data_IF_842435527560
#
_entry.id   IF_842435527560
#
_cell.length_a   1.000
_cell.length_b   1.000
_cell.length_c   1.000
_cell.angle_alpha   90.00
_cell.angle_beta   90.00
_cell.angle_gamma   90.00
#
_symmetry.space_group_name_H-M   'P 1'
#
loop_
_entity.id
_entity.type
_entity.pdbx_description
1 polymer ?
#
# COMPACT_ATOMS: atom_id res chain seq x y z
N UNK A 1 -3.26 -20.20 -28.59
CA UNK A 1 -2.55 -20.48 -29.68
C UNK A 1 -1.57 -21.64 -28.61
N UNK A 2 -1.91 -21.95 -27.51
CA UNK A 2 -1.54 -22.91 -27.00
C UNK A 2 -0.70 -23.23 -25.65
N UNK A 3 -0.17 -21.88 -25.82
CA UNK A 3 1.40 -21.45 -24.65
C UNK A 3 0.95 -21.58 -23.64
N UNK A 4 -0.13 -22.05 -23.00
CA UNK A 4 -0.44 -21.73 -21.20
C UNK A 4 -0.92 -20.48 -21.10
N UNK A 5 -1.03 -19.27 -22.01
CA UNK A 5 -1.78 -18.04 -21.16
C UNK A 5 -2.79 -17.73 -21.97
N UNK A 6 -3.51 -16.99 -21.10
CA UNK A 6 -5.18 -16.53 -21.54
C UNK A 6 -4.65 -15.76 -22.84
N UNK A 7 -5.91 -15.10 -23.06
CA UNK A 7 -6.25 -14.24 -24.20
C UNK A 7 -7.13 -13.39 -23.66
N UNK A 8 -7.06 -12.35 -24.10
CA UNK A 8 -8.34 -11.05 -24.36
C UNK A 8 -9.07 -11.45 -25.39
N UNK A 9 -10.75 -10.64 -24.82
CA UNK A 9 -11.62 -10.53 -25.77
C UNK A 9 -11.26 -9.99 -27.40
N UNK A 10 -10.28 -9.57 -27.11
CA UNK A 10 -8.91 -8.71 -28.37
C UNK A 10 -8.40 -10.00 -28.81
N UNK A 11 -7.98 -11.17 -28.51
CA UNK A 11 -7.37 -11.99 -29.07
C UNK A 11 -5.86 -12.17 -28.35
N UNK A 12 -5.26 -11.31 -28.21
CA UNK A 12 -4.61 -10.32 -27.44
C UNK A 12 -3.59 -11.16 -26.08
N UNK A 13 -2.57 -11.60 -26.25
CA UNK A 13 -2.44 -12.40 -24.50
C UNK A 13 -2.43 -11.40 -23.54
N UNK A 14 -3.10 -12.29 -22.34
CA UNK A 14 -3.16 -11.68 -21.15
C UNK A 14 -2.01 -11.49 -20.74
N UNK A 15 -0.97 -10.41 -21.04
CA UNK A 15 0.25 -9.66 -20.49
C UNK A 15 0.20 -8.29 -19.65
N UNK A 16 0.76 -8.74 -18.78
CA UNK A 16 0.93 -7.27 -18.25
C UNK A 16 2.34 -7.35 -17.47
N UNK A 17 2.73 -5.63 -17.79
CA UNK A 17 4.37 -5.00 -17.53
C UNK A 17 3.91 -4.68 -15.57
N UNK A 18 4.35 -5.22 -14.98
CA UNK A 18 4.33 -5.18 -13.92
C UNK A 18 5.78 -4.50 -13.36
N UNK A 19 5.70 -2.93 -12.91
CA UNK A 19 6.62 -1.91 -12.77
C UNK A 19 7.17 -2.28 -11.05
N UNK A 20 8.46 -2.40 -10.81
CA UNK A 20 9.05 -2.74 -9.56
C UNK A 20 9.86 -2.09 -9.13
N UNK A 21 9.85 -1.16 -7.87
CA UNK A 21 11.44 -1.10 -7.69
C UNK A 21 12.61 -1.52 -6.99
N UNK A 22 13.58 -2.31 -7.20
CA UNK A 22 15.21 -2.87 -6.49
C UNK A 22 14.49 -2.39 -5.92
N UNK A 23 13.93 -3.48 -4.60
CA UNK A 23 14.03 -3.81 -2.87
C UNK A 23 14.04 -5.19 -2.73
N UNK A 24 15.04 -5.25 -1.40
CA UNK A 24 15.17 -6.37 -0.82
C UNK A 24 14.09 -7.56 -0.52
N UNK A 25 12.85 -6.74 -0.23
CA UNK A 25 11.49 -7.19 0.33
C UNK A 25 10.64 -7.55 -0.50
N UNK A 26 10.59 -6.44 -2.22
CA UNK A 26 9.85 -6.72 -3.14
C UNK A 26 10.15 -8.10 -3.88
N UNK A 27 11.46 -8.10 -4.61
CA UNK A 27 11.78 -8.57 -5.93
C UNK A 27 11.70 -10.33 -5.32
N UNK A 28 12.08 -10.76 -3.90
CA UNK A 28 11.70 -12.19 -4.33
C UNK A 28 10.18 -12.38 -4.08
N UNK A 29 9.39 -11.76 -3.73
CA UNK A 29 7.87 -11.93 -3.70
C UNK A 29 7.70 -11.69 -4.51
N UNK A 30 7.72 -11.08 -5.54
CA UNK A 30 7.44 -10.69 -7.14
C UNK A 30 7.79 -11.65 -8.34
N UNK A 31 8.83 -12.51 -8.05
CA UNK A 31 9.15 -13.33 -8.72
C UNK A 31 8.42 -14.67 -8.22
N UNK A 32 7.65 -14.77 -6.90
CA UNK A 32 7.01 -15.85 -6.75
C UNK A 32 5.01 -15.48 -7.11
N UNK A 33 4.82 -14.35 -7.11
CA UNK A 33 3.66 -14.23 -7.68
C UNK A 33 3.50 -14.19 -9.27
N UNK A 34 4.54 -13.90 -9.83
CA UNK A 34 4.78 -14.09 -11.51
C UNK A 34 5.07 -15.46 -11.57
N UNK A 35 5.31 -16.45 -10.86
CA UNK A 35 5.58 -17.84 -11.03
C UNK A 35 3.91 -18.59 -10.88
N UNK A 36 3.58 -18.09 -9.75
CA UNK A 36 2.09 -18.20 -9.87
C UNK A 36 1.25 -17.64 -10.45
N UNK A 37 1.13 -16.63 -11.27
CA UNK A 37 0.27 -15.93 -11.94
C UNK A 37 0.45 -17.20 -13.22
N UNK A 38 1.45 -17.55 -13.72
CA UNK A 38 1.41 -17.75 -14.78
C UNK A 38 1.22 -19.58 -15.20
N UNK A 39 0.42 -20.18 -13.98
CA UNK A 39 0.00 -21.34 -13.80
C UNK A 39 -1.34 -21.06 -13.44
N UNK A 40 -1.92 -19.94 -13.72
CA UNK A 40 -3.26 -19.80 -14.44
C UNK A 40 -3.52 -18.74 -15.57
N UNK A 41 -2.36 -18.96 -15.94
CA UNK A 41 -2.32 -18.04 -17.63
C UNK A 41 -2.12 -16.79 -17.98
N UNK A 42 -1.97 -15.81 -16.58
CA UNK A 42 -1.52 -14.65 -16.54
C UNK A 42 -0.23 -14.32 -16.84
N UNK A 43 0.29 -13.91 -17.80
CA UNK A 43 1.84 -13.22 -17.93
C UNK A 43 1.67 -11.92 -17.48
N UNK A 44 2.91 -11.77 -16.29
CA UNK A 44 3.15 -10.97 -15.22
C UNK A 44 4.61 -10.99 -15.82
N UNK A 45 5.26 -9.39 -16.42
CA UNK A 45 6.31 -9.10 -16.82
C UNK A 45 7.03 -8.15 -15.76
N UNK A 46 8.19 -8.82 -15.05
CA UNK A 46 8.74 -8.20 -14.18
C UNK A 46 9.31 -7.25 -14.67
N UNK A 47 9.62 -5.57 -14.57
CA UNK A 47 10.04 -4.63 -14.95
C UNK A 47 10.66 -3.47 -14.11
N UNK A 48 11.88 -4.50 -13.13
CA UNK A 48 12.47 -3.65 -12.24
C UNK A 48 13.49 -2.54 -12.78
N UNK A 49 13.32 -1.19 -11.88
CA UNK A 49 13.80 -0.13 -12.05
C UNK A 49 14.65 0.89 -10.69
N UNK A 50 15.51 1.47 -10.80
CA UNK A 50 15.96 2.10 -9.91
C UNK A 50 14.35 2.99 -8.86
N UNK A 51 14.18 2.99 -7.85
CA UNK A 51 13.61 3.76 -6.64
C UNK A 51 12.93 5.13 -7.71
N UNK A 52 14.21 5.79 -7.71
CA UNK A 52 13.44 7.23 -8.33
C UNK A 52 12.73 6.94 -9.16
N UNK A 53 13.47 6.50 -10.70
CA UNK A 53 12.18 6.54 -11.74
C UNK A 53 11.51 5.49 -11.65
N UNK A 54 11.05 4.96 -10.61
CA UNK A 54 9.85 4.15 -10.33
C UNK A 54 9.01 5.07 -9.65
N UNK A 55 9.45 6.17 -9.00
CA UNK A 55 8.45 6.56 -8.05
C UNK A 55 7.84 7.71 -9.00
N UNK A 56 8.55 8.25 -9.80
CA UNK A 56 8.32 9.09 -11.06
C UNK A 56 7.27 8.65 -11.85
N UNK A 57 7.72 7.56 -12.58
CA UNK A 57 6.67 6.90 -13.31
C UNK A 57 5.19 6.77 -12.73
N UNK A 58 5.34 5.84 -11.45
CA UNK A 58 3.89 6.06 -10.84
C UNK A 58 3.13 7.34 -10.91
N UNK A 59 3.75 8.35 -10.10
CA UNK A 59 3.01 9.37 -9.63
C UNK A 59 2.61 10.12 -11.26
N UNK A 60 3.27 9.28 -12.28
CA UNK A 60 3.00 10.52 -13.53
C UNK A 60 2.12 9.58 -13.90
N UNK A 61 1.34 8.49 -13.78
CA UNK A 61 0.41 7.48 -14.08
C UNK A 61 1.18 6.47 -15.43
N UNK A 62 2.22 6.61 -15.74
CA UNK A 62 2.79 5.81 -16.34
C UNK A 62 3.17 4.44 -16.36
N UNK A 63 2.39 3.52 -15.86
CA UNK A 63 2.12 1.73 -15.28
C UNK A 63 0.99 1.53 -15.87
N UNK A 64 1.19 0.22 -16.21
CA UNK A 64 -0.08 -0.98 -15.94
C UNK A 64 -0.54 -1.58 -15.26
N UNK A 65 0.38 -2.08 -14.13
CA UNK A 65 0.57 -2.89 -12.82
C UNK A 65 1.85 -2.40 -11.72
N UNK A 66 1.81 -1.73 -10.93
CA UNK A 66 2.71 -0.94 -9.88
C UNK A 66 2.87 -1.23 -8.51
N UNK A 67 4.07 -1.48 -7.95
CA UNK A 67 4.56 -1.81 -6.30
C UNK A 67 4.86 -0.69 -6.02
N UNK A 68 3.88 -0.20 -4.61
CA UNK A 68 4.29 0.19 -3.37
C UNK A 68 4.44 -0.01 -2.27
N UNK A 69 4.53 0.77 -1.43
CA UNK A 69 4.56 0.89 -0.12
C UNK A 69 2.94 0.60 0.19
N UNK A 70 2.10 -0.36 1.53
CA UNK A 70 1.37 -0.22 1.02
C UNK A 70 0.54 0.83 2.87
N UNK A 71 0.96 2.43 2.40
CA UNK A 71 0.19 3.31 3.70
C UNK A 71 -0.63 3.18 3.97
N UNK A 72 -0.63 3.43 5.52
CA UNK A 72 -2.40 4.01 6.27
C UNK A 72 -2.60 2.81 6.17
N UNK A 73 -2.93 1.78 6.44
CA UNK A 73 -3.76 0.53 6.22
C UNK A 73 -4.36 0.20 7.81
N UNK A 74 -3.94 0.56 9.03
CA UNK A 74 -4.15 0.61 10.22
C UNK A 74 -4.81 1.51 10.67
N UNK A 75 -5.44 2.62 10.31
CA UNK A 75 -5.82 4.30 10.07
C UNK A 75 -6.17 4.91 9.09
N UNK A 76 -6.55 4.40 8.07
CA UNK A 76 -6.69 5.04 7.27
C UNK A 76 -7.64 5.96 6.96
N UNK A 77 -8.35 6.30 8.43
CA UNK A 77 -9.19 7.97 8.27
C UNK A 77 -8.17 8.99 8.95
N UNK A 78 -7.00 8.60 9.32
CA UNK A 78 -5.22 9.92 9.72
C UNK A 78 -4.79 9.78 8.34
N UNK A 79 -4.80 9.75 7.54
CA UNK A 79 -4.55 9.78 6.16
C UNK A 79 -5.27 9.40 4.44
N UNK A 80 -6.51 10.25 4.66
CA UNK A 80 -7.60 9.60 3.61
C UNK A 80 -6.52 10.16 2.42
N UNK A 81 -5.47 10.53 1.76
CA UNK A 81 -5.33 10.79 0.76
C UNK A 81 -4.18 9.81 -0.22
N UNK A 82 -4.02 8.82 0.59
CA UNK A 82 -3.45 7.47 0.52
C UNK A 82 -4.40 6.61 -0.05
N UNK A 83 -5.99 6.79 0.27
CA UNK A 83 -7.07 6.21 -0.16
C UNK A 83 -7.74 6.71 -1.12
N UNK A 84 -8.27 8.03 -1.16
CA UNK A 84 -9.22 8.40 -1.59
C UNK A 84 -8.73 10.37 -2.12
N UNK A 85 -9.20 10.43 -2.92
CA UNK A 85 -8.99 12.05 -3.58
C UNK A 85 -9.20 13.28 -2.71
N UNK A 86 -8.44 13.85 -2.09
CA UNK A 86 -8.77 15.21 -1.70
C UNK A 86 -7.97 16.35 -2.56
N UNK A 87 -8.51 17.30 -2.07
CA UNK A 87 -8.73 18.49 -3.16
C UNK A 87 -7.81 19.26 -2.81
N UNK A 88 -7.15 19.68 -1.86
CA UNK A 88 -5.98 20.01 -1.30
C UNK A 88 -4.38 19.48 -1.70
N UNK A 89 -4.67 17.92 -2.14
CA UNK A 89 -3.55 16.99 -2.34
C UNK A 89 -3.40 16.65 -3.71
N UNK A 90 -3.26 17.56 -4.68
CA UNK A 90 -3.10 17.24 -6.26
C UNK A 90 -2.44 15.80 -6.50
N UNK A 91 -2.94 14.87 -7.42
CA UNK A 91 -2.63 13.57 -7.76
C UNK A 91 -2.76 12.80 -6.56
N UNK A 92 -3.04 12.74 -5.58
CA UNK A 92 -3.46 11.92 -4.52
C UNK A 92 -4.87 11.51 -4.82
N UNK A 93 -5.64 10.43 -4.57
CA UNK A 93 -3.93 9.23 -4.51
C UNK A 93 -3.12 8.79 -5.95
N UNK A 94 -2.41 7.63 -5.69
CA UNK A 94 -1.21 7.64 -6.64
C UNK A 94 -1.61 6.36 -7.08
N UNK A 95 -1.97 5.41 -6.03
CA UNK A 95 -2.08 3.87 -6.95
C UNK A 95 -2.83 3.23 -7.77
N UNK A 96 -3.35 4.12 -8.38
CA UNK A 96 -3.96 4.10 -9.97
C UNK A 96 -4.51 5.37 -10.33
N UNK A 97 -3.90 5.01 -12.17
CA UNK A 97 -4.34 6.62 -12.80
C UNK A 97 -4.99 7.27 -12.89
N UNK A 98 -6.25 6.74 -12.34
CA UNK A 98 -7.28 7.55 -12.83
C UNK A 98 -8.20 8.33 -11.23
N UNK A 99 -7.34 7.45 -9.93
CA UNK A 99 -8.63 7.58 -8.70
C UNK A 99 -8.09 8.89 -8.32
N UNK A 100 -7.25 9.32 -8.36
CA UNK A 100 -6.77 11.13 -8.12
C UNK A 100 -7.86 12.38 -9.01
N UNK A 101 -8.44 11.60 -10.06
CA UNK A 101 -8.98 12.95 -11.30
C UNK A 101 -10.55 12.00 -11.91
N UNK A 102 -10.74 11.09 -11.66
CA UNK A 102 -12.09 10.23 -11.61
C UNK A 102 -12.54 9.56 -10.56
N UNK A 103 -13.84 9.36 -10.24
CA UNK A 103 -14.86 8.26 -9.68
C UNK A 103 -14.92 7.04 -10.78
N UNK A 104 -13.63 6.27 -11.02
CA UNK A 104 -13.51 5.47 -11.86
C UNK A 104 -14.47 3.99 -12.02
N UNK A 105 -15.33 3.97 -11.05
CA UNK A 105 -16.42 3.12 -10.70
C UNK A 105 -17.11 3.50 -9.88
N UNK A 106 -19.04 3.16 -10.01
CA UNK A 106 -19.82 3.25 -8.83
C UNK A 106 -18.79 3.04 -7.37
N UNK A 107 -18.51 1.83 -7.39
CA UNK A 107 -18.20 1.16 -6.12
C UNK A 107 -17.10 1.88 -5.58
N UNK A 108 -15.99 2.34 -6.42
CA UNK A 108 -15.21 3.32 -5.81
C UNK A 108 -15.54 4.82 -5.50
N UNK A 109 -17.00 5.30 -6.06
CA UNK A 109 -17.26 6.67 -5.51
C UNK A 109 -18.55 6.42 -4.40
N UNK A 110 -18.75 5.27 -4.23
CA UNK A 110 -19.48 4.54 -2.85
C UNK A 110 -18.23 4.86 -1.78
N UNK A 111 -17.18 3.84 -1.97
CA UNK A 111 -15.77 3.97 -0.90
C UNK A 111 -15.73 5.09 -0.69
N UNK A 112 -15.11 6.14 -1.71
CA UNK A 112 -14.89 7.29 -1.34
C UNK A 112 -15.87 8.12 -0.68
N UNK A 113 -17.16 8.19 -0.70
CA UNK A 113 -18.05 8.69 0.22
C UNK A 113 -18.09 8.31 1.79
N UNK A 114 -17.61 6.91 1.91
CA UNK A 114 -17.89 6.48 2.88
C UNK A 114 -16.60 6.94 3.70
N UNK A 115 -15.34 6.70 3.17
CA UNK A 115 -14.12 7.31 3.64
C UNK A 115 -14.33 9.07 4.07
N UNK A 116 -15.54 9.94 3.31
CA UNK A 116 -15.44 11.27 3.60
C UNK A 116 -16.22 11.12 4.82
N UNK A 117 -17.16 10.48 4.84
CA UNK A 117 -18.23 10.67 5.79
C UNK A 117 -17.68 10.18 7.15
N UNK A 118 -16.69 9.16 7.04
CA UNK A 118 -15.76 8.33 8.17
C UNK A 118 -15.03 9.03 8.68
N UNK A 119 -14.30 10.11 8.33
CA UNK A 119 -13.67 11.05 8.66
C UNK A 119 -13.70 11.95 9.44
N UNK A 120 -15.08 12.32 9.35
CA UNK A 120 -15.96 13.64 10.46
C UNK A 120 -16.43 13.09 11.13
N UNK A 121 -16.74 11.36 11.15
CA UNK A 121 -17.81 10.66 11.83
C UNK A 121 -16.91 10.18 13.53
N UNK A 122 -17.87 10.04 14.84
CA UNK A 122 -17.57 10.20 15.99
C UNK A 122 -16.95 8.22 15.57
N UNK A 123 -16.38 7.65 16.58
CA UNK A 123 -15.73 6.72 16.58
C UNK A 123 -16.57 5.13 16.40
N UNK A 124 -17.68 5.35 17.10
CA UNK A 124 -18.91 3.95 16.30
C UNK A 124 -18.70 4.18 15.06
N UNK A 125 -19.43 5.34 14.72
CA UNK A 125 -19.94 5.38 13.16
C UNK A 125 -18.70 5.37 12.47
N UNK A 126 -17.61 5.91 12.57
CA UNK A 126 -16.53 5.67 12.03
C UNK A 126 -16.11 4.34 11.28
N UNK A 127 -16.03 3.38 12.79
CA UNK A 127 -16.03 2.11 13.20
C UNK A 127 -17.09 1.08 11.61
N UNK A 128 -18.19 1.46 11.77
CA UNK A 128 -19.83 0.91 10.66
C UNK A 128 -18.86 1.21 9.67
N UNK A 129 -18.88 2.58 9.01
CA UNK A 129 -18.09 2.88 8.10
C UNK A 129 -17.18 2.27 7.22
N UNK A 130 -16.07 2.14 8.08
CA UNK A 130 -14.78 1.47 7.60
C UNK A 130 -14.92 0.03 7.09
N UNK A 131 -15.92 -0.38 7.87
CA UNK A 131 -15.99 -1.60 7.66
C UNK A 131 -16.89 -2.17 5.98
N UNK A 132 -18.06 -1.04 5.77
CA UNK A 132 -18.76 -1.19 4.62
C UNK A 132 -17.25 -0.58 3.39
N UNK A 133 -16.53 0.46 3.86
CA UNK A 133 -15.93 0.70 2.87
C UNK A 133 -14.68 -0.38 2.66
N UNK A 134 -14.22 -1.16 3.90
CA UNK A 134 -13.40 -2.52 3.23
C UNK A 134 -14.13 -3.58 2.71
N UNK A 135 -15.25 -3.57 2.76
CA UNK A 135 -16.09 -4.68 2.10
C UNK A 135 -15.96 -4.31 0.72
N UNK A 136 -16.11 -3.04 0.22
CA UNK A 136 -15.91 -2.66 -1.44
C UNK A 136 -14.56 -2.71 -1.80
N UNK A 137 -13.59 -2.41 -1.23
CA UNK A 137 -12.28 -2.67 -1.63
C UNK A 137 -12.02 -4.17 -1.32
N UNK A 138 -12.54 -4.95 -0.45
CA UNK A 138 -12.32 -6.21 -0.80
C UNK A 138 -12.83 -7.52 -2.07
N UNK A 139 -14.26 -6.91 -2.48
CA UNK A 139 -14.92 -7.01 -3.31
C UNK A 139 -14.73 -7.00 -4.63
N UNK A 140 -13.97 -5.49 -4.58
CA UNK A 140 -13.40 -4.81 -6.05
C UNK A 140 -12.15 -4.82 -6.67
N UNK A 141 -11.46 -5.30 -5.12
CA UNK A 141 -10.03 -5.44 -5.37
C UNK A 141 -9.18 -4.17 -6.11
N UNK A 142 -9.67 -2.77 -5.05
CA UNK A 142 -8.75 -2.21 -5.97
C UNK A 142 -7.05 -1.51 -6.01
N UNK A 143 -6.68 -2.14 -5.06
CA UNK A 143 -5.50 -2.58 -4.27
C UNK A 143 -5.08 -3.85 -3.90
N UNK A 144 -4.36 -4.72 -4.62
CA UNK A 144 -3.50 -5.86 -4.09
C UNK A 144 -2.66 -6.16 -3.14
N UNK A 145 -2.89 -6.47 -1.56
CA UNK A 145 -2.39 -6.56 -0.86
C UNK A 145 -1.43 -8.00 -0.45
N UNK A 146 -0.44 -8.44 -1.05
CA UNK A 146 0.85 -9.61 -1.29
C UNK A 146 0.93 -10.22 0.05
N UNK A 147 0.98 -8.86 1.39
CA UNK A 147 1.19 -9.70 2.88
C UNK A 147 1.92 -8.51 3.24
N UNK A 148 1.82 -8.52 5.04
CA UNK A 148 3.02 -7.73 5.99
C UNK A 148 4.18 -8.84 6.60
N UNK A 149 5.10 -7.47 6.76
CA UNK A 149 6.05 -7.96 7.00
C UNK A 149 6.62 -7.55 8.89
N UNK A 150 6.49 -8.40 9.96
CA UNK A 150 7.13 -7.67 10.95
C UNK A 150 8.67 -7.75 10.82
N UNK A 151 9.18 -6.26 11.39
CA UNK A 151 10.28 -5.88 11.58
C UNK A 151 10.77 -5.59 12.87
N UNK A 152 12.21 -6.03 13.12
CA UNK A 152 12.57 -6.16 14.48
C UNK A 152 13.31 -4.89 14.75
N UNK A 153 12.89 -4.53 15.88
CA UNK A 153 13.62 -3.53 16.45
C UNK A 153 14.97 -3.70 17.68
N UNK A 154 16.05 -3.10 17.04
CA UNK A 154 17.21 -3.65 18.16
C UNK A 154 17.61 -2.37 18.49
N UNK A 155 17.66 -2.69 20.12
CA UNK A 155 17.85 -1.48 21.21
C UNK A 155 18.95 -2.17 22.04
N UNK A 156 20.23 -1.40 22.40
CA UNK A 156 21.36 -1.90 23.67
C UNK A 156 20.31 -2.02 24.59
N UNK A 157 20.95 -2.61 25.21
CA UNK A 157 20.78 -2.91 27.01
C UNK A 157 20.56 -2.02 27.78
N UNK A 158 21.13 -1.26 27.30
CA UNK A 158 21.87 0.37 28.02
C UNK A 158 20.85 0.82 28.34
N UNK A 159 20.09 0.81 26.92
CA UNK A 159 18.24 2.01 27.20
C UNK A 159 17.26 1.47 28.09
N UNK A 160 16.79 2.02 29.13
CA UNK A 160 15.68 1.63 30.05
C UNK A 160 14.60 2.40 28.99
N UNK A 161 13.46 2.13 29.62
CA UNK A 161 12.25 3.04 28.74
C UNK A 161 11.90 2.20 27.16
N UNK A 162 12.10 1.14 26.75
CA UNK A 162 12.33 0.85 25.24
C UNK A 162 10.63 -0.18 25.17
N UNK A 163 9.76 0.29 24.50
CA UNK A 163 8.50 -0.65 24.50
C UNK A 163 9.17 -1.51 23.94
N UNK A 164 8.15 -2.92 24.07
CA UNK A 164 8.87 -4.41 23.88
C UNK A 164 8.23 -4.59 22.44
N UNK A 165 6.86 -4.04 22.40
CA UNK A 165 6.41 -4.09 20.57
C UNK A 165 6.16 -2.76 20.10
N UNK A 166 6.18 -2.45 18.88
CA UNK A 166 6.66 -1.26 18.06
C UNK A 166 6.21 -1.63 16.89
N UNK A 167 4.95 -0.90 15.99
CA UNK A 167 4.95 -0.71 14.82
C UNK A 167 5.29 0.42 13.99
N UNK A 168 5.43 0.50 12.85
CA UNK A 168 5.68 1.36 11.81
C UNK A 168 4.30 1.66 11.53
N UNK A 169 3.73 2.89 11.52
CA UNK A 169 2.63 3.40 11.44
C UNK A 169 2.87 4.29 10.50
N UNK A 170 2.70 4.92 9.23
CA UNK A 170 3.05 5.90 8.36
C UNK A 170 1.86 7.13 8.92
N UNK A 171 0.98 7.20 8.89
CA UNK A 171 0.24 7.67 10.01
C UNK A 171 0.15 8.33 11.07
N UNK A 172 1.40 8.13 11.90
CA UNK A 172 1.90 8.67 13.12
C UNK A 172 3.48 8.87 12.91
N UNK A 173 3.60 9.44 11.86
CA UNK A 173 5.47 9.99 12.03
C UNK A 173 6.27 9.11 11.40
N UNK A 174 6.19 7.92 9.96
CA UNK A 174 6.57 7.29 9.26
C UNK A 174 7.52 6.10 9.97
N UNK A 175 8.67 6.40 9.21
CA UNK A 175 9.81 5.41 9.44
C UNK A 175 10.41 4.49 10.92
N UNK A 176 10.00 5.72 11.96
CA UNK A 176 10.27 5.17 13.30
C UNK A 176 9.03 4.73 13.90
N UNK A 177 8.92 4.15 14.52
CA UNK A 177 7.66 3.57 15.49
C UNK A 177 7.05 4.81 16.27
N UNK A 178 6.08 5.13 17.34
CA UNK A 178 5.79 5.41 18.54
C UNK A 178 6.28 5.21 19.69
N UNK A 179 7.57 5.05 19.96
CA UNK A 179 8.66 4.83 20.79
C UNK A 179 8.65 5.75 21.69
N UNK A 180 8.08 6.96 21.46
CA UNK A 180 8.62 8.25 22.61
C UNK A 180 10.10 8.44 22.88
N UNK A 181 10.84 8.43 22.01
CA UNK A 181 11.79 7.96 22.81
C UNK A 181 12.71 9.46 23.58
N UNK A 182 11.90 10.45 23.84
CA UNK A 182 12.05 11.66 24.87
C UNK A 182 12.13 10.97 26.28
N UNK A 183 11.23 9.98 26.01
CA UNK A 183 10.99 8.91 27.25
C UNK A 183 12.06 8.15 27.85
N UNK A 184 13.22 7.74 27.22
CA UNK A 184 14.21 6.87 26.84
C UNK A 184 14.86 7.52 28.06
N UNK A 185 15.70 6.58 28.63
CA UNK A 185 16.99 6.78 29.34
C UNK A 185 18.44 5.91 29.73
N UNK A 186 19.23 6.43 29.82
CA UNK A 186 20.24 5.06 29.82
C UNK A 186 20.50 5.11 31.39
N UNK A 187 20.21 3.20 31.37
CA UNK A 187 20.61 2.69 32.52
C UNK A 187 21.32 1.97 33.33
N UNK A 188 22.72 2.61 32.77
CA UNK A 188 24.33 2.54 33.41
C UNK A 188 25.09 3.64 33.20
N UNK A 189 25.34 4.64 34.80
CA UNK A 189 26.35 5.65 34.14
C UNK A 189 27.52 5.10 32.89
N UNK A 190 27.55 6.57 32.09
CA UNK A 190 29.31 6.15 31.74
C UNK A 190 30.17 5.89 32.64
N UNK A 191 30.69 4.65 31.95
CA UNK A 191 32.39 3.97 32.61
C UNK A 191 33.28 5.78 32.17
#
# INVERSE_FOLDING_TARGET
>A
DGDGIRELPTGEKLEIIWDLYEHDLYTPVSEMVVSTAKEVGINLVLNQKEQTLHVENMYAGNFQMSTYDFFSAVEPFLQLNDWIPIETVAGSPFWHNNASVEMFSPEYEEFVDLMKEGADSPTDKRIELGKEANKIMAENIFKIHIGFGERPYIFSNRIGNVPLNGSRLWELGGTVPTFRPEQFYIKYPKN
#
